data_IF_144314057472
#
_entry.id   IF_144314057472
#
_cell.length_a   1.000
_cell.length_b   1.000
_cell.length_c   1.000
_cell.angle_alpha   90.00
_cell.angle_beta   90.00
_cell.angle_gamma   90.00
#
_symmetry.space_group_name_H-M   'P 1'
#
loop_
_entity.id
_entity.type
_entity.pdbx_description
1 polymer ?
#
# COMPACT_ATOMS: atom_id res chain seq x y z
N UNK A 1 30.38 23.96 -79.96
CA UNK A 1 29.04 23.55 -79.33
C UNK A 1 29.45 23.05 -77.66
N UNK A 2 30.06 23.75 -76.51
CA UNK A 2 30.02 23.80 -75.09
C UNK A 2 29.36 22.99 -74.56
N UNK A 3 29.27 21.46 -74.21
CA UNK A 3 28.05 20.74 -73.40
C UNK A 3 28.29 20.94 -71.62
N UNK A 4 27.19 21.34 -71.14
CA UNK A 4 27.08 22.09 -70.06
C UNK A 4 27.04 20.59 -69.26
N UNK A 5 28.30 20.18 -68.23
CA UNK A 5 27.53 19.37 -67.56
C UNK A 5 27.04 20.11 -66.38
N UNK A 6 25.46 19.28 -65.81
CA UNK A 6 24.29 19.64 -64.40
C UNK A 6 25.17 18.71 -63.25
N UNK A 7 25.85 19.31 -62.33
CA UNK A 7 25.60 18.77 -61.52
C UNK A 7 24.25 18.86 -60.51
N UNK A 8 24.43 17.50 -60.20
CA UNK A 8 23.03 17.45 -58.77
C UNK A 8 23.22 17.35 -57.83
N UNK A 9 23.10 18.49 -57.30
CA UNK A 9 23.77 18.32 -55.78
C UNK A 9 22.12 17.81 -55.26
N UNK A 10 22.58 16.27 -54.43
CA UNK A 10 21.68 15.98 -53.15
C UNK A 10 21.40 16.82 -52.11
N UNK A 11 20.23 17.47 -51.38
CA UNK A 11 20.50 18.35 -50.19
C UNK A 11 19.68 17.37 -49.24
N UNK A 12 20.32 17.12 -48.03
CA UNK A 12 19.68 16.10 -46.75
C UNK A 12 19.18 17.32 -46.01
N UNK A 13 18.11 17.06 -45.44
CA UNK A 13 17.48 18.09 -44.13
C UNK A 13 17.09 17.49 -43.09
N UNK A 14 17.35 17.92 -41.98
CA UNK A 14 17.80 16.96 -40.58
C UNK A 14 16.77 17.79 -39.76
N UNK A 15 15.83 17.93 -38.91
CA UNK A 15 15.04 18.43 -37.63
C UNK A 15 15.88 17.50 -36.58
N UNK A 16 15.95 18.52 -35.23
CA UNK A 16 16.27 17.40 -34.04
C UNK A 16 15.90 18.18 -32.65
N UNK A 17 15.09 17.90 -32.30
CA UNK A 17 15.79 18.43 -30.81
C UNK A 17 16.19 18.46 -29.67
N UNK A 18 16.93 19.28 -28.86
CA UNK A 18 17.36 19.62 -28.42
C UNK A 18 17.18 19.82 -26.82
N UNK A 19 18.03 19.73 -25.75
CA UNK A 19 17.24 19.65 -24.52
C UNK A 19 18.54 20.27 -23.55
N UNK A 20 18.91 21.49 -23.36
CA UNK A 20 19.82 22.01 -22.68
C UNK A 20 20.26 21.29 -21.09
N UNK A 21 21.31 20.21 -20.74
CA UNK A 21 21.04 19.70 -19.41
C UNK A 21 22.62 20.76 -18.67
N UNK A 22 22.95 20.60 -17.29
CA UNK A 22 24.20 21.08 -17.25
C UNK A 22 24.95 19.56 -16.71
N UNK A 23 25.96 19.73 -16.16
CA UNK A 23 27.25 19.10 -15.53
C UNK A 23 27.16 19.58 -14.26
N UNK A 24 26.57 18.36 -12.87
CA UNK A 24 26.54 18.63 -11.84
C UNK A 24 28.01 18.68 -11.04
N UNK A 25 29.04 18.51 -11.57
CA UNK A 25 30.32 18.58 -11.37
C UNK A 25 31.24 20.00 -11.59
N UNK A 26 30.82 19.85 -12.77
CA UNK A 26 31.67 21.45 -13.51
C UNK A 26 30.84 22.23 -13.66
N UNK A 27 29.89 22.16 -13.65
CA UNK A 27 28.49 23.16 -14.38
C UNK A 27 28.51 23.97 -15.89
N UNK A 28 29.36 23.22 -16.61
CA UNK A 28 29.08 23.29 -18.00
C UNK A 28 28.04 22.63 -18.31
N UNK A 29 26.55 23.91 -18.73
CA UNK A 29 25.40 23.71 -19.63
C UNK A 29 26.00 23.32 -21.08
N UNK A 30 25.38 22.19 -21.78
CA UNK A 30 25.49 21.64 -23.12
C UNK A 30 23.68 21.04 -23.40
N UNK A 31 23.80 20.93 -24.89
CA UNK A 31 22.85 20.48 -25.01
C UNK A 31 22.98 18.97 -25.75
N UNK A 32 22.45 18.05 -25.37
CA UNK A 32 22.26 16.94 -25.41
C UNK A 32 20.57 16.60 -26.81
N UNK A 33 20.69 15.29 -27.44
CA UNK A 33 19.48 14.87 -28.34
C UNK A 33 18.30 14.98 -27.11
N UNK A 34 16.89 15.20 -27.30
CA UNK A 34 16.21 14.51 -26.59
C UNK A 34 15.60 12.95 -26.39
N UNK A 35 16.21 12.69 -27.49
CA UNK A 35 16.27 10.99 -27.81
C UNK A 35 17.33 10.50 -26.50
N UNK A 36 18.39 10.86 -26.63
CA UNK A 36 19.65 10.41 -25.52
C UNK A 36 19.09 11.05 -24.62
N UNK A 37 18.59 11.78 -24.24
CA UNK A 37 18.33 12.67 -22.43
C UNK A 37 17.39 11.21 -21.94
N UNK A 38 16.05 11.14 -23.00
CA UNK A 38 15.38 10.18 -22.84
C UNK A 38 15.72 9.11 -22.07
N UNK A 39 16.58 8.23 -23.29
CA UNK A 39 17.11 6.93 -23.14
C UNK A 39 17.91 7.08 -21.59
N UNK A 40 18.79 7.58 -21.28
CA UNK A 40 19.70 8.16 -20.25
C UNK A 40 18.82 8.26 -19.22
N UNK A 41 17.97 8.66 -18.76
CA UNK A 41 16.67 8.51 -17.53
C UNK A 41 16.14 7.36 -17.54
N UNK A 42 15.55 6.61 -18.83
CA UNK A 42 14.97 5.08 -18.52
C UNK A 42 15.85 4.15 -18.43
N UNK A 43 17.14 4.25 -18.61
CA UNK A 43 18.16 3.23 -18.85
C UNK A 43 18.90 3.46 -17.48
N UNK A 44 19.68 4.57 -17.04
CA UNK A 44 20.53 5.08 -15.87
C UNK A 44 21.86 4.69 -16.61
N UNK A 45 22.36 4.73 -17.38
CA UNK A 45 23.64 4.61 -18.51
C UNK A 45 24.01 5.76 -17.83
N UNK A 46 25.83 5.69 -17.54
CA UNK A 46 26.43 7.10 -17.28
C UNK A 46 26.58 7.47 -18.90
N UNK A 47 26.98 8.78 -18.96
CA UNK A 47 27.45 9.48 -19.96
C UNK A 47 28.30 10.93 -19.81
N UNK A 48 28.90 11.87 -20.39
CA UNK A 48 29.55 12.30 -19.94
C UNK A 48 29.22 13.41 -20.34
N UNK A 49 30.23 15.16 -19.61
CA UNK A 49 29.97 16.33 -20.01
C UNK A 49 31.24 16.33 -21.19
N UNK A 50 31.06 17.71 -21.73
CA UNK A 50 32.17 17.86 -22.90
C UNK A 50 33.72 17.69 -22.02
N UNK A 51 33.76 18.43 -21.06
CA UNK A 51 34.64 18.03 -20.22
C UNK A 51 35.30 17.22 -19.85
N UNK A 52 34.57 15.41 -19.93
CA UNK A 52 34.69 14.81 -19.60
C UNK A 52 34.16 14.03 -18.08
N UNK A 53 33.20 14.27 -17.00
CA UNK A 53 32.72 13.81 -16.10
C UNK A 53 31.69 12.79 -16.38
N UNK A 54 31.87 11.81 -15.78
CA UNK A 54 30.97 11.23 -15.56
C UNK A 54 29.57 11.32 -14.66
N UNK A 55 28.39 11.46 -15.21
CA UNK A 55 26.72 11.42 -14.72
C UNK A 55 26.13 10.53 -14.90
N UNK A 56 25.24 9.86 -14.02
CA UNK A 56 24.09 9.30 -14.47
C UNK A 56 22.76 9.66 -13.83
N UNK A 57 21.80 9.48 -14.26
CA UNK A 57 20.49 9.99 -13.34
C UNK A 57 20.03 8.83 -12.91
N UNK A 58 20.21 9.54 -11.05
CA UNK A 58 19.78 8.61 -9.34
C UNK A 58 19.08 7.89 -9.53
N UNK A 59 17.81 8.56 -10.03
CA UNK A 59 16.38 7.43 -10.47
C UNK A 59 15.83 7.49 -12.09
N UNK A 60 16.12 6.14 -12.22
CA UNK A 60 15.40 5.84 -13.54
C UNK A 60 14.31 5.29 -13.18
N UNK A 61 13.63 5.82 -14.44
CA UNK A 61 12.50 5.23 -14.80
C UNK A 61 11.94 3.75 -14.50
N UNK A 62 12.83 3.11 -14.81
CA UNK A 62 12.88 1.65 -14.49
C UNK A 62 12.67 1.43 -13.47
N UNK A 63 13.61 2.04 -12.33
CA UNK A 63 13.95 1.80 -10.61
C UNK A 63 12.98 2.24 -9.91
N UNK A 64 12.29 3.29 -9.96
CA UNK A 64 11.18 4.14 -9.47
C UNK A 64 9.62 2.89 -10.04
N UNK A 65 9.60 2.59 -11.32
CA UNK A 65 8.65 1.22 -11.61
C UNK A 65 8.54 0.17 -11.29
N UNK A 66 9.68 -0.02 -10.35
CA UNK A 66 10.01 -1.66 -9.79
C UNK A 66 9.22 -0.96 -8.26
N UNK A 67 10.16 0.04 -7.70
CA UNK A 67 9.55 0.75 -7.07
C UNK A 67 7.84 0.90 -6.30
N UNK A 68 7.32 1.53 -7.18
CA UNK A 68 5.92 1.50 -7.32
C UNK A 68 4.99 0.14 -7.35
N UNK A 69 5.86 -0.91 -7.68
CA UNK A 69 5.22 -2.42 -8.44
C UNK A 69 5.36 -3.14 -7.04
N UNK A 70 6.56 -2.96 -6.27
CA UNK A 70 6.98 -3.51 -5.06
C UNK A 70 5.93 -2.82 -3.84
N UNK A 71 5.57 -1.62 -4.11
CA UNK A 71 4.95 -0.64 -2.97
C UNK A 71 3.08 -1.39 -3.30
N UNK A 72 3.06 -1.46 -4.66
CA UNK A 72 1.62 -1.48 -5.07
C UNK A 72 1.50 -3.41 -4.16
N UNK A 73 2.29 -4.15 -4.60
CA UNK A 73 2.39 -5.65 -4.13
C UNK A 73 1.91 -5.33 -2.49
N UNK A 74 2.70 -4.89 -1.41
CA UNK A 74 2.60 -4.86 -0.55
C UNK A 74 1.32 -4.11 0.10
N UNK A 75 1.24 -3.07 -0.19
CA UNK A 75 -0.73 -2.34 -0.38
C UNK A 75 -1.89 -3.58 -0.10
N UNK A 76 -1.70 -4.41 -1.55
CA UNK A 76 -2.38 -5.24 -2.09
C UNK A 76 -2.42 -6.69 -1.09
N UNK A 77 -1.14 -7.01 -1.05
CA UNK A 77 -1.34 -8.11 0.63
C UNK A 77 -1.99 -7.13 1.90
N UNK A 78 -1.35 -6.19 2.15
CA UNK A 78 -2.42 -5.84 3.44
C UNK A 78 -3.91 -5.51 3.59
N UNK A 79 -4.32 -4.97 2.02
CA UNK A 79 -5.63 -4.92 2.26
C UNK A 79 -6.41 -6.01 1.87
N UNK A 80 -5.74 -7.73 1.51
CA UNK A 80 -5.90 -8.97 1.42
C UNK A 80 -6.15 -9.51 3.10
N UNK A 81 -5.31 -9.17 3.94
CA UNK A 81 -4.87 -9.36 5.15
C UNK A 81 -6.00 -8.82 6.22
N UNK A 82 -6.46 -7.62 6.08
CA UNK A 82 -7.23 -6.74 6.58
C UNK A 82 -8.79 -7.22 6.04
N UNK A 83 -9.22 -7.23 4.94
CA UNK A 83 -10.29 -8.08 4.94
C UNK A 83 -10.69 -9.04 5.01
N UNK A 84 -9.41 -10.50 5.10
CA UNK A 84 -9.98 -11.50 5.69
C UNK A 84 -9.86 -11.29 7.51
N UNK A 85 -8.79 -10.11 8.15
CA UNK A 85 -9.63 -9.84 9.63
C UNK A 85 -11.03 -9.30 9.72
N UNK A 86 -11.15 -8.39 9.01
CA UNK A 86 -12.38 -7.80 9.10
C UNK A 86 -13.19 -9.16 8.91
N UNK A 87 -13.63 -9.64 8.11
CA UNK A 87 -14.54 -10.95 7.91
C UNK A 87 -14.69 -12.09 8.80
N UNK A 88 -13.42 -12.18 10.11
CA UNK A 88 -13.65 -12.80 10.92
C UNK A 88 -14.03 -12.42 12.20
N UNK A 89 -13.32 -11.28 12.35
CA UNK A 89 -14.31 -10.11 13.92
C UNK A 89 -15.32 -9.90 13.00
N UNK A 90 -15.85 -9.71 11.93
CA UNK A 90 -17.73 -9.76 12.04
C UNK A 90 -18.48 -11.42 12.36
N UNK A 91 -17.67 -12.03 11.86
CA UNK A 91 -18.20 -13.57 12.20
C UNK A 91 -18.48 -13.54 13.84
N UNK A 92 -17.15 -13.38 14.52
CA UNK A 92 -17.36 -13.60 15.73
C UNK A 92 -17.66 -12.21 16.48
N UNK A 93 -17.94 -11.58 16.14
CA UNK A 93 -19.56 -10.49 16.56
C UNK A 93 -20.88 -10.66 16.51
N UNK A 94 -20.74 -11.79 15.01
CA UNK A 94 -22.35 -12.59 15.23
C UNK A 94 -22.53 -13.61 16.02
N UNK A 95 -21.66 -14.47 16.37
CA UNK A 95 -21.38 -15.55 17.26
C UNK A 95 -21.74 -15.14 18.52
N UNK A 96 -21.06 -14.30 19.54
CA UNK A 96 -20.92 -13.76 20.26
C UNK A 96 -22.65 -12.73 20.08
N UNK A 97 -22.79 -12.37 19.41
CA UNK A 97 -24.29 -11.56 19.74
C UNK A 97 -25.26 -12.63 19.61
N UNK A 98 -25.30 -13.86 19.36
CA UNK A 98 -26.11 -15.48 18.78
C UNK A 98 -25.94 -15.71 20.66
N UNK A 99 -24.98 -15.66 20.85
CA UNK A 99 -24.92 -16.48 22.17
C UNK A 99 -25.28 -15.40 23.43
N UNK A 100 -25.40 -14.21 23.07
CA UNK A 100 -26.02 -12.99 24.37
C UNK A 100 -27.30 -13.33 24.54
N UNK A 101 -28.08 -13.99 23.07
CA UNK A 101 -29.16 -13.44 22.95
C UNK A 101 -29.83 -14.75 23.48
N UNK A 102 -28.85 -15.74 23.04
CA UNK A 102 -29.65 -17.39 23.36
C UNK A 102 -29.69 -17.14 25.11
N UNK A 103 -28.24 -16.76 25.90
CA UNK A 103 -28.33 -16.63 27.60
C UNK A 103 -29.48 -15.70 27.82
N UNK A 104 -30.46 -14.23 26.98
CA UNK A 104 -30.99 -13.87 27.47
C UNK A 104 -32.54 -14.46 27.28
N UNK A 105 -32.61 -15.46 26.39
CA UNK A 105 -33.63 -15.88 26.02
C UNK A 105 -33.90 -16.61 27.33
N UNK A 106 -33.19 -17.51 27.86
CA UNK A 106 -32.88 -19.03 28.91
C UNK A 106 -32.91 -17.98 30.32
N UNK A 107 -32.25 -16.84 30.81
CA UNK A 107 -32.50 -16.31 31.71
C UNK A 107 -34.10 -16.15 31.71
N UNK A 108 -34.34 -14.95 31.09
CA UNK A 108 -35.82 -14.85 30.84
C UNK A 108 -36.70 -16.19 30.80
N UNK A 109 -36.40 -17.30 30.29
CA UNK A 109 -37.58 -18.43 30.47
C UNK A 109 -37.20 -18.99 31.97
N UNK A 110 -36.52 -18.37 32.90
CA UNK A 110 -36.42 -18.65 34.01
C UNK A 110 -35.47 -20.16 34.43
N UNK A 111 -34.71 -20.56 32.79
CA UNK A 111 -33.54 -21.65 33.12
C UNK A 111 -32.12 -20.92 33.40
N UNK A 112 -31.50 -21.68 34.57
CA UNK A 112 -30.13 -21.85 34.99
C UNK A 112 -28.93 -22.22 33.73
N UNK A 113 -28.28 -21.31 33.99
CA UNK A 113 -26.86 -21.66 33.10
C UNK A 113 -26.13 -22.72 33.11
N UNK A 114 -25.96 -22.37 34.72
CA UNK A 114 -25.13 -24.05 35.05
C UNK A 114 -25.83 -25.35 35.44
N UNK A 115 -27.28 -24.93 36.18
CA UNK A 115 -27.18 -26.43 36.11
C UNK A 115 -28.73 -27.03 35.16
N UNK A 116 -28.95 -26.09 34.35
CA UNK A 116 -30.37 -26.21 33.18
C UNK A 116 -31.27 -26.33 33.59
N UNK A 117 -31.94 -26.14 34.64
CA UNK A 117 -32.91 -26.37 35.33
C UNK A 117 -34.04 -25.14 35.17
N UNK A 118 -35.08 -25.49 35.12
CA UNK A 118 -36.30 -24.03 35.34
C UNK A 118 -36.76 -24.23 36.50
N UNK A 119 -36.53 -22.64 37.43
CA UNK A 119 -36.79 -22.16 38.44
C UNK A 119 -38.29 -21.00 38.27
N UNK A 120 -39.01 -21.10 38.89
CA UNK A 120 -40.34 -19.63 39.75
C UNK A 120 -39.48 -18.39 40.10
N UNK A 121 -38.19 -18.34 40.96
CA UNK A 121 -36.98 -17.87 41.01
C UNK A 121 -35.94 -17.73 40.96
N UNK A 122 -35.50 -17.43 39.49
CA UNK A 122 -34.71 -18.06 39.18
C UNK A 122 -32.72 -17.15 40.35
N UNK A 123 -33.42 -15.99 40.58
CA UNK A 123 -32.30 -15.16 41.03
C UNK A 123 -32.31 -15.61 42.57
N UNK A 124 -33.13 -16.04 43.51
CA UNK A 124 -32.71 -17.01 44.48
C UNK A 124 -32.35 -18.05 44.77
N UNK A 125 -32.39 -18.73 43.49
CA UNK A 125 -31.59 -20.34 42.75
C UNK A 125 -30.50 -19.82 42.57
N UNK A 126 -29.64 -18.53 42.04
CA UNK A 126 -28.57 -18.42 41.37
C UNK A 126 -27.56 -17.66 42.62
N UNK A 127 -28.17 -17.48 43.74
CA UNK A 127 -27.89 -16.66 45.02
C UNK A 127 -27.31 -17.70 45.85
N UNK A 128 -28.00 -18.88 46.02
CA UNK A 128 -27.84 -19.86 47.18
C UNK A 128 -27.02 -20.88 46.48
N UNK A 129 -27.40 -21.45 44.98
CA UNK A 129 -26.75 -22.38 44.52
C UNK A 129 -25.92 -22.12 43.50
N UNK A 130 -25.44 -20.57 42.98
CA UNK A 130 -24.16 -20.89 42.27
C UNK A 130 -24.00 -19.05 42.37
N UNK A 131 -23.05 -18.86 43.78
CA UNK A 131 -22.63 -17.83 44.49
C UNK A 131 -21.62 -17.51 43.22
N UNK A 132 -21.67 -16.79 42.33
CA UNK A 132 -21.03 -16.03 41.25
C UNK A 132 -19.87 -15.12 41.99
N UNK A 133 -18.87 -15.22 41.90
CA UNK A 133 -17.11 -15.05 42.67
C UNK A 133 -17.28 -13.38 42.10
N UNK A 134 -18.36 -12.95 41.91
CA UNK A 134 -18.01 -11.11 41.11
C UNK A 134 -18.73 -10.13 41.94
N UNK A 135 -19.28 -10.46 43.61
CA UNK A 135 -20.14 -9.30 44.05
C UNK A 135 -18.76 -8.70 44.93
N UNK A 136 -17.72 -8.55 45.06
CA UNK A 136 -16.78 -7.64 46.15
C UNK A 136 -15.75 -6.84 45.21
N UNK A 137 -15.91 -6.35 43.91
CA UNK A 137 -14.88 -5.55 43.57
C UNK A 137 -15.78 -3.74 43.63
N UNK A 138 -16.03 -3.43 44.64
CA UNK A 138 -16.85 -1.92 44.47
C UNK A 138 -16.09 -1.26 46.22
N UNK A 139 -14.81 -0.82 45.95
CA UNK A 139 -14.33 0.09 46.96
C UNK A 139 -13.02 0.72 46.48
N UNK A 140 -13.07 1.35 45.39
CA UNK A 140 -11.71 2.75 44.92
C UNK A 140 -12.04 3.62 46.07
N UNK A 141 -10.95 3.12 46.94
CA UNK A 141 -10.37 4.58 47.98
C UNK A 141 -10.01 5.53 47.29
N UNK A 142 -10.29 6.77 47.76
CA UNK A 142 -9.67 8.03 47.36
C UNK A 142 -8.09 8.04 47.60
#
# INVERSE_FOLDING_TARGET
MPGMRVEQTNVIQLAVSLDAIDCPNCGVVFAVTSEFDQRRREDGETFYCPSGHPMSYSETLKQENRRLRDKNARLLATVDQLQTDTRQLQNDVMDKAKEVRRLKQRSKAGLCTECRRHFANLQRHMETKHPTSESSKGKGKA
#
